data_IF_188598017481
#
_entry.id   IF_188598017481
#
_cell.length_a   1.000
_cell.length_b   1.000
_cell.length_c   1.000
_cell.angle_alpha   90.00
_cell.angle_beta   90.00
_cell.angle_gamma   90.00
#
_symmetry.space_group_name_H-M   'P 1'
#
loop_
_entity.id
_entity.type
_entity.pdbx_description
1 polymer ?
#
# COMPACT_ATOMS: atom_id res chain seq x y z
N UNK A 1 63.38 -17.21 -40.74
CA UNK A 1 63.27 -18.64 -41.22
C UNK A 1 61.92 -19.81 -40.47
N UNK A 2 60.91 -20.12 -40.86
CA UNK A 2 60.56 -21.25 -41.68
C UNK A 2 60.61 -21.78 -40.64
N UNK A 3 59.45 -22.83 -40.57
CA UNK A 3 58.64 -23.70 -41.55
C UNK A 3 57.04 -24.28 -40.50
N UNK A 4 56.42 -24.98 -41.04
CA UNK A 4 55.18 -24.86 -42.20
C UNK A 4 53.82 -25.27 -41.81
N UNK A 5 52.63 -24.70 -42.05
CA UNK A 5 51.21 -25.06 -42.30
C UNK A 5 50.84 -26.07 -41.26
N UNK A 6 48.96 -26.02 -41.27
CA UNK A 6 48.24 -25.74 -42.20
C UNK A 6 46.84 -24.78 -41.69
N UNK A 7 46.40 -23.99 -42.05
CA UNK A 7 45.58 -24.12 -43.77
C UNK A 7 44.33 -24.84 -43.72
N UNK A 8 43.26 -24.12 -43.79
CA UNK A 8 42.35 -23.02 -44.03
C UNK A 8 40.87 -23.04 -44.65
N UNK A 9 40.07 -22.48 -44.11
CA UNK A 9 38.77 -21.81 -45.11
C UNK A 9 37.50 -21.50 -44.32
N UNK A 10 36.95 -20.51 -44.62
CA UNK A 10 36.90 -19.29 -45.32
C UNK A 10 35.27 -18.43 -45.01
N UNK A 11 35.48 -17.31 -45.42
CA UNK A 11 34.71 -15.97 -45.13
C UNK A 11 34.16 -15.87 -46.62
N UNK A 12 33.21 -15.17 -46.68
CA UNK A 12 32.79 -13.63 -46.37
C UNK A 12 31.54 -13.18 -46.19
N UNK A 13 31.31 -11.97 -45.82
CA UNK A 13 29.91 -10.93 -45.84
C UNK A 13 29.41 -10.75 -47.31
N UNK A 14 28.21 -10.15 -47.43
CA UNK A 14 28.21 -8.38 -47.97
C UNK A 14 26.62 -7.99 -47.13
N UNK A 15 27.08 -6.42 -47.31
CA UNK A 15 26.16 -5.10 -47.71
C UNK A 15 24.87 -5.25 -47.03
N UNK A 16 24.64 -4.06 -47.24
CA UNK A 16 23.24 -3.28 -46.68
C UNK A 16 22.67 -2.95 -47.49
N UNK A 17 20.85 -2.32 -47.30
CA UNK A 17 19.97 -2.02 -48.22
C UNK A 17 18.99 -2.00 -47.58
N UNK A 18 18.08 -0.60 -47.62
CA UNK A 18 17.06 -0.37 -47.83
C UNK A 18 16.26 -0.61 -46.27
N UNK A 19 15.71 0.53 -45.65
CA UNK A 19 15.38 0.82 -44.96
C UNK A 19 13.74 1.03 -44.99
N UNK A 20 12.34 0.28 -44.76
CA UNK A 20 11.66 0.91 -45.01
C UNK A 20 10.57 0.56 -44.16
N UNK A 21 9.49 1.19 -43.75
CA UNK A 21 8.89 1.22 -42.42
C UNK A 21 7.43 0.62 -42.70
N UNK A 22 6.76 -0.46 -42.29
CA UNK A 22 5.83 -0.90 -42.29
C UNK A 22 5.02 -0.96 -40.49
N UNK A 23 3.96 -0.49 -40.93
CA UNK A 23 3.24 -0.41 -39.80
C UNK A 23 2.88 -2.20 -38.85
N UNK A 24 3.26 -2.28 -37.93
CA UNK A 24 2.78 -3.65 -36.85
C UNK A 24 1.32 -3.54 -36.15
N UNK A 25 0.28 -4.21 -36.31
CA UNK A 25 -0.75 -3.74 -36.12
C UNK A 25 -0.40 -4.55 -34.04
N UNK A 26 -1.13 -3.94 -33.25
CA UNK A 26 -1.49 -4.17 -32.54
C UNK A 26 -2.22 -5.72 -32.24
N UNK A 27 -1.62 -6.54 -31.07
CA UNK A 27 -2.30 -7.82 -31.36
C UNK A 27 -3.13 -7.94 -30.12
N UNK A 28 -4.60 -8.41 -29.96
CA UNK A 28 -4.85 -8.24 -28.56
C UNK A 28 -4.54 -9.37 -28.11
N UNK A 29 -4.51 -8.99 -26.44
CA UNK A 29 -4.53 -10.08 -25.98
C UNK A 29 -5.29 -10.59 -25.60
N UNK A 30 -5.99 -12.35 -25.54
CA UNK A 30 -6.57 -13.20 -25.56
C UNK A 30 -6.00 -14.12 -24.25
N UNK A 31 -6.50 -14.28 -23.50
CA UNK A 31 -7.00 -15.84 -22.64
C UNK A 31 -5.82 -16.38 -22.46
N UNK A 32 -5.54 -15.88 -20.55
CA UNK A 32 -4.63 -17.28 -20.53
C UNK A 32 -5.24 -17.45 -18.75
N UNK A 33 -6.73 -17.37 -18.75
CA UNK A 33 -6.94 -17.39 -17.49
C UNK A 33 -7.69 -19.01 -17.27
N UNK A 34 -6.69 -19.98 -17.53
CA UNK A 34 -7.10 -21.19 -16.98
C UNK A 34 -7.02 -22.15 -15.63
N UNK A 35 -7.89 -22.07 -14.26
CA UNK A 35 -7.73 -22.28 -13.38
C UNK A 35 -8.50 -21.53 -12.37
N UNK A 36 -9.66 -21.12 -12.46
CA UNK A 36 -10.77 -21.00 -11.47
C UNK A 36 -12.22 -21.11 -11.56
N UNK A 37 -12.85 -22.04 -10.77
CA UNK A 37 -13.88 -22.06 -11.38
C UNK A 37 -15.55 -21.63 -10.50
N UNK A 38 -16.42 -21.00 -11.14
CA UNK A 38 -17.64 -20.04 -10.52
C UNK A 38 -17.51 -18.72 -10.11
N UNK A 39 -16.33 -18.06 -10.96
CA UNK A 39 -16.31 -16.78 -10.93
C UNK A 39 -17.73 -16.27 -11.49
N UNK A 40 -18.72 -16.14 -11.10
CA UNK A 40 -19.71 -14.81 -11.24
C UNK A 40 -19.26 -13.63 -10.15
N UNK A 41 -19.60 -12.19 -11.30
CA UNK A 41 -19.50 -11.10 -10.83
C UNK A 41 -20.67 -11.08 -9.37
N UNK A 42 -19.87 -10.56 -8.41
CA UNK A 42 -20.48 -10.28 -7.10
C UNK A 42 -20.80 -8.62 -6.67
N UNK A 43 -22.33 -8.39 -6.67
CA UNK A 43 -22.24 -7.04 -6.18
C UNK A 43 -21.75 -7.01 -4.93
N UNK A 44 -21.53 -5.79 -4.09
CA UNK A 44 -20.60 -5.81 -3.11
C UNK A 44 -21.93 -5.84 -1.92
N UNK A 45 -22.85 -5.25 -2.36
CA UNK A 45 -24.45 -5.40 -1.54
C UNK A 45 -25.36 -6.14 -1.61
N UNK A 46 -25.61 -6.91 -2.49
CA UNK A 46 -26.57 -7.54 -3.44
C UNK A 46 -27.73 -7.05 -2.56
N UNK A 47 -29.17 -8.50 -2.61
CA UNK A 47 -30.59 -8.28 -1.97
C UNK A 47 -30.60 -6.88 -0.80
N UNK A 48 -29.33 -6.69 -0.14
CA UNK A 48 -29.50 -5.54 0.49
C UNK A 48 -29.52 -4.52 0.09
N UNK A 49 -29.66 -3.90 -0.84
CA UNK A 49 -29.83 -2.46 -1.69
C UNK A 49 -31.19 -3.13 -1.87
N UNK A 50 -32.12 -2.12 -1.81
CA UNK A 50 -33.83 -1.85 -2.37
C UNK A 50 -33.80 -1.52 -3.42
N UNK A 51 -33.20 -2.43 -4.35
CA UNK A 51 -32.93 -1.72 -6.08
C UNK A 51 -33.09 -2.63 -7.06
N UNK A 52 -34.61 -3.15 -6.95
CA UNK A 52 -35.12 -3.97 -8.05
C UNK A 52 -35.12 -3.57 -9.56
N UNK A 53 -34.05 -4.01 -10.44
CA UNK A 53 -33.98 -4.19 -11.85
C UNK A 53 -35.18 -4.63 -12.52
N UNK A 54 -35.91 -3.87 -12.56
CA UNK A 54 -37.19 -4.30 -13.60
C UNK A 54 -37.05 -3.65 -15.05
N UNK A 55 -36.66 -5.23 -15.38
CA UNK A 55 -36.67 -5.09 -17.23
C UNK A 55 -37.94 -5.14 -17.67
N UNK A 56 -38.05 -4.11 -18.63
CA UNK A 56 -39.63 -3.98 -19.67
C UNK A 56 -39.38 -4.49 -21.26
N UNK A 57 -40.00 -5.73 -21.24
CA UNK A 57 -39.90 -6.36 -22.63
C UNK A 57 -41.58 -6.46 -23.33
N UNK A 58 -41.82 -5.81 -24.49
CA UNK A 58 -43.02 -5.99 -24.70
C UNK A 58 -44.23 -5.76 -24.00
N UNK A 59 -44.11 -4.13 -23.44
CA UNK A 59 -44.79 -3.39 -22.80
C UNK A 59 -45.25 -4.14 -20.97
N UNK A 60 -44.18 -5.81 -20.94
CA UNK A 60 -44.88 -6.07 -19.19
C UNK A 60 -43.30 -5.89 -18.97
N UNK A 61 -43.78 -5.87 -17.40
CA UNK A 61 -42.53 -5.99 -16.87
C UNK A 61 -41.93 -7.21 -16.30
N UNK A 62 -41.04 -7.78 -16.60
CA UNK A 62 -40.56 -8.74 -15.61
C UNK A 62 -39.70 -8.54 -14.23
N UNK A 63 -39.82 -9.41 -13.61
CA UNK A 63 -39.23 -9.26 -12.31
C UNK A 63 -37.90 -10.27 -12.56
N UNK A 64 -36.38 -10.18 -11.63
CA UNK A 64 -36.00 -11.64 -11.60
C UNK A 64 -35.97 -12.74 -11.12
N UNK A 65 -35.91 -13.90 -11.16
CA UNK A 65 -36.26 -14.90 -11.04
C UNK A 65 -36.38 -15.41 -9.13
N UNK A 66 -37.46 -15.91 -9.06
CA UNK A 66 -37.56 -16.32 -7.68
C UNK A 66 -38.12 -15.03 -6.80
N UNK A 67 -38.97 -13.68 -7.12
CA UNK A 67 -39.56 -12.77 -6.83
C UNK A 67 -41.27 -12.95 -7.12
N UNK A 68 -41.52 -13.91 -6.88
CA UNK A 68 -43.27 -14.45 -6.80
C UNK A 68 -44.29 -12.99 -5.23
N UNK A 69 -44.40 -11.86 -5.75
CA UNK A 69 -44.99 -10.95 -5.05
C UNK A 69 -46.06 -10.29 -5.96
N UNK A 70 -47.26 -9.86 -5.30
CA UNK A 70 -48.18 -9.52 -6.54
C UNK A 70 -47.89 -7.90 -6.21
N UNK A 71 -47.49 -7.25 -7.82
CA UNK A 71 -47.09 -5.72 -7.99
C UNK A 71 -48.79 -5.07 -8.01
N UNK A 72 -48.88 -3.98 -7.31
CA UNK A 72 -50.49 -3.43 -7.29
C UNK A 72 -50.01 -2.48 -8.60
N UNK A 73 -51.35 -2.33 -8.76
CA UNK A 73 -51.44 -1.53 -10.06
C UNK A 73 -51.24 0.11 -10.11
N UNK A 74 -50.93 0.33 -8.92
CA UNK A 74 -50.09 1.68 -8.89
C UNK A 74 -48.41 2.02 -9.43
N UNK A 75 -48.14 1.04 -8.28
CA UNK A 75 -46.47 0.32 -8.58
C UNK A 75 -46.44 0.13 -10.02
N UNK A 76 -46.77 -0.85 -10.69
CA UNK A 76 -46.53 -1.12 -11.80
C UNK A 76 -46.75 -0.30 -12.88
N UNK A 77 -47.55 1.39 -12.78
CA UNK A 77 -47.88 2.41 -13.62
C UNK A 77 -46.55 3.27 -12.89
N UNK A 78 -45.91 3.10 -11.98
CA UNK A 78 -44.59 4.23 -11.07
C UNK A 78 -43.26 3.26 -12.24
N UNK A 79 -43.21 2.27 -12.65
CA UNK A 79 -42.42 1.54 -12.97
C UNK A 79 -42.47 1.96 -14.48
N UNK A 80 -43.83 1.52 -15.25
CA UNK A 80 -43.74 1.85 -16.57
C UNK A 80 -43.16 3.52 -16.79
N UNK A 81 -43.70 4.28 -15.85
CA UNK A 81 -43.64 5.72 -16.42
C UNK A 81 -42.07 6.22 -16.54
N UNK A 82 -41.51 5.59 -15.16
CA UNK A 82 -40.11 5.64 -15.05
C UNK A 82 -39.14 4.93 -16.11
N UNK A 83 -39.76 4.06 -16.88
CA UNK A 83 -38.87 3.37 -18.27
C UNK A 83 -39.03 4.24 -19.44
N UNK A 84 -40.30 4.53 -19.27
CA UNK A 84 -40.80 6.12 -20.54
C UNK A 84 -40.02 6.88 -20.48
N UNK A 85 -39.77 7.45 -18.89
CA UNK A 85 -38.83 8.91 -19.03
C UNK A 85 -37.65 8.71 -19.43
N UNK A 86 -37.43 7.36 -18.66
CA UNK A 86 -35.81 6.89 -19.38
C UNK A 86 -35.24 7.14 -21.28
N UNK A 87 -36.36 6.61 -21.29
CA UNK A 87 -36.56 6.16 -23.08
C UNK A 87 -36.62 7.25 -23.80
N UNK A 88 -37.11 8.47 -23.41
CA UNK A 88 -37.71 9.75 -24.06
C UNK A 88 -36.25 11.06 -24.11
N UNK A 89 -35.15 10.21 -23.04
CA UNK A 89 -34.58 11.07 -22.73
C UNK A 89 -33.11 10.40 -23.22
N UNK A 90 -32.94 9.46 -23.51
CA UNK A 90 -32.10 8.52 -25.02
C UNK A 90 -32.04 9.71 -26.04
N UNK A 91 -33.14 9.69 -26.50
CA UNK A 91 -33.50 10.06 -27.71
C UNK A 91 -33.81 11.46 -28.09
N UNK A 92 -32.46 12.20 -26.84
CA UNK A 92 -32.32 13.90 -27.39
C UNK A 92 -31.49 14.04 -27.69
N UNK A 93 -30.50 13.05 -27.78
CA UNK A 93 -29.14 13.59 -28.69
C UNK A 93 -29.06 13.42 -29.63
N UNK A 94 -29.30 14.78 -31.06
CA UNK A 94 -28.87 14.82 -32.39
C UNK A 94 -27.94 16.03 -32.51
N UNK A 95 -26.76 15.77 -33.27
CA UNK A 95 -26.17 16.71 -33.92
C UNK A 95 -26.43 17.97 -33.84
N UNK A 96 -25.45 18.95 -33.55
CA UNK A 96 -25.44 20.58 -34.18
C UNK A 96 -24.19 20.73 -34.42
N UNK A 97 -23.33 21.34 -35.47
CA UNK A 97 -22.29 21.49 -35.80
C UNK A 97 -22.30 23.24 -35.89
N UNK A 98 -21.07 24.52 -35.43
CA UNK A 98 -21.04 25.20 -35.92
C UNK A 98 -19.18 25.10 -36.66
N UNK A 99 -19.38 26.29 -37.36
CA UNK A 99 -17.92 26.32 -38.33
C UNK A 99 -16.60 26.58 -38.07
N UNK A 100 -15.45 26.39 -38.27
CA UNK A 100 -14.58 27.01 -38.21
C UNK A 100 -13.67 28.51 -38.67
N UNK A 101 -13.33 29.18 -37.83
CA UNK A 101 -12.58 30.53 -38.15
C UNK A 101 -11.32 30.45 -37.51
N UNK A 102 -10.01 30.95 -38.11
CA UNK A 102 -8.27 31.23 -38.00
C UNK A 102 -8.19 32.99 -37.34
N UNK A 103 -7.02 33.19 -36.40
CA UNK A 103 -7.18 33.80 -35.42
C UNK A 103 -6.01 35.17 -36.66
N UNK A 104 -6.43 36.51 -36.14
CA UNK A 104 -5.71 37.94 -36.22
C UNK A 104 -4.54 37.84 -34.90
N UNK A 105 -3.44 39.10 -34.91
CA UNK A 105 -1.89 38.85 -34.04
C UNK A 105 -2.29 40.04 -33.20
N UNK A 106 -1.51 39.56 -31.89
CA UNK A 106 -0.58 40.50 -31.23
C UNK A 106 0.60 40.97 -31.65
N UNK A 107 1.34 41.86 -31.33
CA UNK A 107 2.42 42.75 -31.80
C UNK A 107 3.58 42.11 -31.21
N UNK A 108 5.16 42.13 -31.20
CA UNK A 108 6.06 41.42 -30.16
C UNK A 108 7.14 42.66 -30.07
N UNK A 109 8.04 42.97 -29.38
CA UNK A 109 9.91 43.26 -29.41
C UNK A 109 10.60 43.06 -27.84
N UNK A 110 11.57 42.17 -28.07
CA UNK A 110 13.09 42.45 -27.52
C UNK A 110 13.11 42.88 -26.19
N UNK A 111 13.98 42.03 -25.14
CA UNK A 111 14.97 41.42 -24.80
C UNK A 111 16.19 42.40 -24.52
N UNK A 112 17.10 41.86 -23.66
CA UNK A 112 18.58 41.64 -23.13
C UNK A 112 18.82 43.58 -22.67
N UNK A 113 20.02 43.75 -22.02
CA UNK A 113 20.92 43.07 -21.15
C UNK A 113 20.98 43.06 -19.71
N UNK A 114 21.80 41.76 -19.22
CA UNK A 114 22.28 41.90 -18.10
C UNK A 114 23.79 42.97 -17.58
N UNK A 115 24.02 43.54 -16.90
CA UNK A 115 25.39 44.02 -16.29
C UNK A 115 25.66 43.03 -15.30
N UNK A 116 27.27 43.40 -15.53
CA UNK A 116 28.19 42.80 -14.06
C UNK A 116 28.79 43.46 -13.01
N UNK A 117 29.93 42.62 -12.46
CA UNK A 117 30.94 43.26 -11.63
C UNK A 117 30.78 44.00 -10.43
N UNK A 118 31.47 44.42 -9.05
CA UNK A 118 32.78 43.80 -8.85
C UNK A 118 33.33 44.14 -7.48
N UNK A 119 34.00 43.62 -6.72
CA UNK A 119 34.98 43.95 -5.96
C UNK A 119 34.27 45.30 -4.20
N UNK A 120 34.83 44.81 -3.55
CA UNK A 120 36.09 44.55 -2.77
C UNK A 120 36.15 44.00 -1.38
N UNK A 121 37.13 43.79 -0.59
CA UNK A 121 37.54 43.05 0.96
C UNK A 121 37.59 44.25 1.56
N UNK A 122 37.54 43.97 2.64
CA UNK A 122 39.02 44.36 3.81
C UNK A 122 38.63 43.34 5.27
N UNK A 123 39.45 43.38 6.06
CA UNK A 123 39.99 43.32 7.40
C UNK A 123 38.86 42.84 8.49
N UNK A 124 39.25 42.32 9.44
CA UNK A 124 40.17 41.15 9.89
C UNK A 124 40.59 41.17 11.15
N UNK A 125 41.25 40.06 11.52
CA UNK A 125 42.03 39.36 12.99
C UNK A 125 40.92 39.19 13.84
N UNK A 126 41.30 38.09 15.11
CA UNK A 126 42.30 37.04 15.10
C UNK A 126 42.36 36.52 16.14
N UNK A 127 43.12 35.07 16.49
CA UNK A 127 44.24 35.29 17.77
C UNK A 127 43.29 34.45 18.89
N UNK A 128 43.73 33.44 19.74
CA UNK A 128 44.48 32.96 19.11
C UNK A 128 44.09 31.07 19.91
N UNK A 129 45.40 29.91 19.55
CA UNK A 129 45.58 28.84 19.83
C UNK A 129 45.28 27.92 20.96
N UNK A 130 45.74 26.76 20.78
CA UNK A 130 46.30 25.90 22.53
C UNK A 130 45.76 24.39 22.80
N UNK A 131 46.03 23.41 23.02
CA UNK A 131 47.26 22.61 22.50
C UNK A 131 47.01 21.45 22.63
N UNK A 132 47.86 20.39 22.06
CA UNK A 132 47.96 19.02 22.02
C UNK A 132 48.93 19.00 23.26
N UNK A 133 49.53 17.80 23.47
CA UNK A 133 50.90 16.91 22.77
C UNK A 133 50.04 15.29 22.79
N UNK A 134 51.14 14.67 21.90
CA UNK A 134 51.70 13.30 22.13
C UNK A 134 52.99 13.18 23.15
N UNK A 135 53.75 11.96 23.44
CA UNK A 135 54.16 10.87 23.08
C UNK A 135 53.96 10.08 23.88
N UNK A 136 54.79 8.40 23.32
CA UNK A 136 56.03 7.82 22.99
C UNK A 136 55.77 6.66 22.86
N UNK A 137 57.18 6.27 22.17
CA UNK A 137 57.63 5.02 21.28
C UNK A 137 57.98 3.79 21.98
N UNK A 138 58.44 2.49 21.47
CA UNK A 138 59.10 1.45 22.42
C UNK A 138 58.54 0.23 21.00
N UNK A 139 60.21 -0.18 20.50
CA UNK A 139 60.24 -1.53 19.75
C UNK A 139 60.85 -2.51 20.85
N UNK A 140 60.83 -3.80 20.30
CA UNK A 140 61.61 -5.21 20.72
C UNK A 140 61.10 -6.41 20.59
N UNK A 141 62.17 -7.14 19.88
CA UNK A 141 61.26 -8.44 19.14
C UNK A 141 62.43 -9.87 19.41
N UNK A 142 61.26 -10.63 19.95
CA UNK A 142 62.14 -12.59 20.14
C UNK A 142 61.23 -13.46 20.14
N UNK A 143 62.28 -14.56 19.66
CA UNK A 143 61.55 -15.71 19.47
C UNK A 143 61.56 -16.71 20.83
N UNK A 144 60.05 -17.41 21.45
CA UNK A 144 60.77 -18.41 22.29
C UNK A 144 59.55 -19.13 23.17
N UNK A 145 58.96 -20.25 22.16
CA UNK A 145 58.23 -21.33 22.31
C UNK A 145 58.47 -22.31 23.73
N UNK A 146 57.24 -22.38 24.88
CA UNK A 146 57.51 -23.49 25.46
C UNK A 146 56.01 -23.75 26.13
N UNK A 147 55.66 -25.08 25.91
CA UNK A 147 54.24 -25.36 25.64
C UNK A 147 54.42 -25.27 27.79
N UNK A 148 53.36 -25.06 28.58
CA UNK A 148 52.33 -26.49 29.24
C UNK A 148 51.40 -25.67 30.14
N UNK A 149 50.42 -26.65 31.02
CA UNK A 149 49.80 -26.45 31.63
C UNK A 149 48.65 -25.52 31.73
N UNK A 150 47.29 -26.30 31.59
CA UNK A 150 46.01 -25.73 32.19
C UNK A 150 46.06 -25.35 33.40
N UNK A 151 45.80 -24.10 33.99
CA UNK A 151 45.94 -23.52 35.05
C UNK A 151 44.39 -23.01 35.73
N UNK A 152 43.63 -23.74 36.20
CA UNK A 152 42.49 -22.35 36.54
C UNK A 152 42.84 -21.47 37.43
N UNK A 153 43.18 -20.47 37.51
CA UNK A 153 43.06 -19.24 37.80
C UNK A 153 42.25 -18.98 39.16
N UNK A 154 42.25 -18.79 40.53
CA UNK A 154 41.32 -18.69 41.49
C UNK A 154 40.67 -17.20 41.06
N UNK A 155 39.68 -16.95 41.03
CA UNK A 155 39.74 -15.43 40.63
C UNK A 155 39.76 -14.19 41.62
N UNK A 156 40.99 -14.00 42.50
CA UNK A 156 41.00 -13.06 43.72
C UNK A 156 39.94 -12.03 43.54
N UNK A 157 38.85 -11.75 44.11
CA UNK A 157 38.21 -10.11 44.02
C UNK A 157 38.94 -9.58 45.38
N UNK A 158 39.76 -8.42 44.19
CA UNK A 158 40.02 -7.25 44.80
C UNK A 158 39.50 -6.95 45.10
N UNK A 159 39.78 -6.20 46.82
CA UNK A 159 38.81 -4.19 47.44
C UNK A 159 38.42 -3.82 45.64
N UNK A 160 39.20 -3.09 44.97
CA UNK A 160 39.13 -2.21 44.15
C UNK A 160 38.36 -3.15 42.90
N UNK A 161 38.14 -4.30 42.94
CA UNK A 161 36.98 -4.62 41.88
C UNK A 161 35.81 -4.91 42.14
N UNK A 162 35.35 -5.13 43.92
CA UNK A 162 34.48 -4.58 43.81
C UNK A 162 34.08 -3.60 44.67
N UNK A 163 35.19 -2.05 44.72
CA UNK A 163 34.64 -1.38 44.51
C UNK A 163 34.46 -0.46 43.75
N UNK A 164 34.79 -0.67 42.39
CA UNK A 164 34.82 -0.86 41.31
C UNK A 164 33.38 -1.13 40.66
N UNK A 165 33.03 -2.27 40.77
CA UNK A 165 31.26 -2.37 40.69
C UNK A 165 30.56 -1.83 41.52
N UNK A 166 30.93 -1.82 42.43
CA UNK A 166 29.76 -0.76 43.33
C UNK A 166 29.76 0.53 43.27
N UNK A 167 30.51 0.94 42.25
CA UNK A 167 30.42 2.58 42.10
C UNK A 167 29.97 2.31 40.13
N UNK A 168 30.33 1.72 39.49
CA UNK A 168 29.09 0.79 38.25
C UNK A 168 27.83 1.32 38.58
N UNK A 169 27.45 0.31 40.06
CA UNK A 169 26.11 0.18 40.13
C UNK A 169 25.37 1.63 40.67
N UNK A 170 26.33 2.55 41.36
CA UNK A 170 26.23 3.51 42.29
C UNK A 170 25.58 4.13 41.41
N UNK A 171 26.42 4.68 40.21
CA UNK A 171 26.46 5.58 39.08
C UNK A 171 25.03 5.04 38.03
N UNK A 172 24.33 4.23 38.14
CA UNK A 172 23.31 3.63 37.46
C UNK A 172 23.84 3.00 35.90
N UNK A 173 25.39 2.85 35.97
CA UNK A 173 25.93 2.49 34.74
C UNK A 173 26.12 0.60 34.94
N UNK A 174 24.73 0.02 34.78
CA UNK A 174 24.19 -1.09 34.79
C UNK A 174 24.58 -1.72 33.28
N UNK A 175 25.60 -2.35 32.90
CA UNK A 175 26.19 -3.21 31.54
C UNK A 175 24.90 -3.92 30.93
N UNK A 176 23.69 -3.44 31.09
CA UNK A 176 23.00 -3.64 30.06
C UNK A 176 23.80 -4.00 28.64
N UNK A 177 23.25 -4.91 27.80
CA UNK A 177 24.20 -4.93 25.99
C UNK A 177 23.48 -3.31 25.95
N UNK A 178 24.06 -3.13 25.04
CA UNK A 178 23.72 -2.11 23.87
C UNK A 178 22.63 -2.63 23.05
N UNK A 179 20.90 -2.54 22.80
CA UNK A 179 20.17 -3.19 22.14
C UNK A 179 21.16 -2.76 20.56
N UNK A 180 21.50 -3.67 19.74
CA UNK A 180 21.96 -3.70 18.58
C UNK A 180 20.73 -3.39 17.99
N UNK A 181 20.59 -1.69 16.88
CA UNK A 181 19.51 -1.73 16.13
C UNK A 181 20.41 -2.11 15.18
N UNK A 182 20.05 -2.94 14.14
CA UNK A 182 20.61 -3.89 13.22
C UNK A 182 20.47 -2.86 11.97
N UNK A 183 21.40 -2.48 10.96
CA UNK A 183 21.35 -1.41 9.62
C UNK A 183 20.19 -2.34 8.77
N UNK A 184 19.48 -2.19 8.91
CA UNK A 184 18.19 -2.44 7.76
C UNK A 184 18.78 -2.11 6.19
N UNK A 185 19.71 -1.36 5.75
CA UNK A 185 19.19 -0.29 4.62
C UNK A 185 21.13 -0.92 3.88
N UNK A 186 21.80 -1.52 4.71
CA UNK A 186 23.21 -1.77 4.87
C UNK A 186 23.31 -2.42 3.21
N UNK A 187 22.36 -3.03 2.63
CA UNK A 187 22.24 -4.47 1.40
C UNK A 187 21.82 -3.32 0.51
N UNK A 188 21.25 -2.34 0.51
CA UNK A 188 20.61 -1.31 -0.44
C UNK A 188 21.68 -0.61 -0.99
N UNK A 189 22.31 0.51 -0.85
CA UNK A 189 23.55 1.17 -0.88
C UNK A 189 23.94 1.21 -2.19
N UNK A 190 23.39 -0.05 -3.12
CA UNK A 190 24.08 0.34 -4.88
C UNK A 190 22.91 0.46 -5.37
N UNK A 191 21.54 0.02 -4.75
CA UNK A 191 19.97 0.23 -5.58
C UNK A 191 19.86 1.82 -5.45
N UNK A 192 19.77 2.48 -6.10
CA UNK A 192 19.37 3.87 -6.51
C UNK A 192 17.53 3.75 -6.69
N UNK A 193 16.76 2.69 -6.56
CA UNK A 193 15.27 2.83 -5.90
C UNK A 193 15.00 2.45 -4.84
N UNK A 194 16.27 2.25 -3.68
CA UNK A 194 15.24 2.17 -2.40
C UNK A 194 15.86 3.35 -2.17
N UNK A 195 16.90 4.56 -2.43
CA UNK A 195 16.76 5.80 -2.09
C UNK A 195 17.05 5.98 -0.60
N UNK A 196 18.44 4.97 0.08
CA UNK A 196 18.61 5.10 0.96
C UNK A 196 19.52 6.28 1.41
N UNK A 197 19.23 7.62 1.26
CA UNK A 197 20.45 8.67 1.54
C UNK A 197 18.96 9.73 2.07
N UNK A 198 17.93 9.23 1.85
CA UNK A 198 17.10 10.32 1.46
C UNK A 198 15.38 9.38 2.85
N UNK A 199 15.78 7.95 2.88
CA UNK A 199 14.73 7.00 3.34
C UNK A 199 14.63 7.45 4.95
N UNK A 200 15.34 7.66 5.72
CA UNK A 200 14.79 8.31 7.25
C UNK A 200 13.98 9.57 6.97
N UNK A 201 14.16 10.65 5.91
CA UNK A 201 12.99 11.74 6.05
C UNK A 201 11.96 11.35 5.26
N UNK A 202 12.23 10.39 4.54
CA UNK A 202 10.84 9.69 3.87
C UNK A 202 10.30 9.07 5.02
N UNK A 203 10.71 8.44 6.03
CA UNK A 203 9.65 7.86 7.07
C UNK A 203 9.48 9.21 8.33
N UNK A 204 10.13 10.46 8.29
CA UNK A 204 9.99 11.06 9.12
C UNK A 204 8.51 12.06 8.67
N UNK A 205 8.69 12.24 7.01
CA UNK A 205 7.72 12.91 6.71
C UNK A 205 6.73 12.33 7.01
N UNK A 206 6.66 11.17 6.67
CA UNK A 206 5.49 10.00 6.32
C UNK A 206 4.55 9.73 7.92
N UNK A 207 5.67 9.89 9.00
CA UNK A 207 5.47 9.77 10.56
C UNK A 207 4.33 11.42 10.80
N UNK A 208 4.64 12.31 10.27
CA UNK A 208 4.05 13.40 10.47
C UNK A 208 2.61 13.41 9.54
N UNK A 209 3.20 13.34 8.76
CA UNK A 209 2.09 13.46 7.23
C UNK A 209 0.62 12.67 7.68
N UNK A 210 1.02 10.94 8.30
CA UNK A 210 -0.32 10.57 8.67
C UNK A 210 -0.96 10.77 10.22
N UNK A 211 -0.82 11.55 10.53
CA UNK A 211 -1.76 12.45 11.42
C UNK A 211 -2.25 13.17 10.24
N UNK A 212 -1.96 13.83 9.50
CA UNK A 212 -2.83 14.95 8.69
C UNK A 212 -4.09 14.08 8.31
N UNK A 213 -5.25 14.65 8.33
CA UNK A 213 -6.04 14.50 6.94
C UNK A 213 -6.66 12.91 7.41
N UNK A 214 -6.52 12.30 8.51
CA UNK A 214 -6.93 10.90 8.83
C UNK A 214 -8.57 10.70 9.02
N UNK A 215 -9.39 9.72 8.67
CA UNK A 215 -10.55 9.48 9.05
C UNK A 215 -10.77 9.24 10.80
N UNK A 216 -11.94 9.97 10.77
CA UNK A 216 -12.77 9.81 12.38
C UNK A 216 -13.23 9.10 12.98
N UNK A 217 -13.85 8.43 14.01
CA UNK A 217 -15.11 8.42 13.89
C UNK A 217 -16.24 8.47 13.64
N UNK A 218 -16.62 8.34 12.22
CA UNK A 218 -17.42 9.01 11.55
C UNK A 218 -19.07 8.08 11.58
N UNK A 219 -19.00 7.12 11.94
CA UNK A 219 -20.31 6.05 11.72
C UNK A 219 -21.53 6.81 12.89
N UNK A 220 -21.54 7.50 13.37
CA UNK A 220 -22.31 8.41 14.03
C UNK A 220 -22.82 9.41 13.15
N UNK A 221 -22.54 9.67 12.05
CA UNK A 221 -23.07 10.89 11.22
C UNK A 221 -23.58 9.78 10.00
N UNK A 222 -23.44 8.62 9.72
CA UNK A 222 -24.06 8.02 8.64
C UNK A 222 -25.05 7.33 8.74
N UNK A 223 -26.30 7.94 8.10
CA UNK A 223 -27.71 7.57 8.34
C UNK A 223 -27.82 6.64 7.81
N UNK A 224 -28.25 5.57 6.84
CA UNK A 224 -28.04 4.33 6.35
C UNK A 224 -27.08 3.57 6.46
N UNK A 225 -25.58 3.86 6.42
CA UNK A 225 -24.37 3.58 6.32
C UNK A 225 -24.56 2.72 7.80
N UNK A 226 -23.98 1.34 7.77
CA UNK A 226 -23.36 0.51 9.31
C UNK A 226 -22.05 0.46 8.84
N UNK A 227 -21.03 -0.29 10.35
CA UNK A 227 -20.06 -0.79 10.15
C UNK A 227 -19.52 -2.35 8.94
N UNK A 228 -21.11 -2.58 9.46
CA UNK A 228 -20.96 -4.13 8.93
C UNK A 228 -21.14 -3.67 6.86
N UNK A 229 -22.32 -2.54 6.49
CA UNK A 229 -21.96 -2.29 5.04
C UNK A 229 -20.65 -2.03 5.02
N UNK A 230 -19.77 -1.39 5.54
CA UNK A 230 -18.16 -0.88 5.17
C UNK A 230 -17.61 -2.19 5.18
N UNK A 231 -17.90 -3.34 6.03
CA UNK A 231 -17.28 -3.93 6.11
C UNK A 231 -17.07 -4.96 4.82
N UNK A 232 -18.47 -5.48 4.59
CA UNK A 232 -18.96 -5.81 3.54
C UNK A 232 -18.30 -5.25 2.19
N UNK A 233 -18.08 -3.51 2.17
CA UNK A 233 -17.62 -3.14 1.15
C UNK A 233 -15.94 -3.56 0.92
N UNK A 234 -15.19 -3.32 2.06
CA UNK A 234 -13.59 -3.76 2.20
C UNK A 234 -13.43 -5.22 1.34
N UNK A 235 -14.48 -6.08 2.35
CA UNK A 235 -14.51 -7.68 1.53
C UNK A 235 -14.56 -7.72 0.11
N UNK A 236 -15.43 -6.87 -0.11
CA UNK A 236 -15.81 -6.48 -2.12
C UNK A 236 -14.57 -6.15 -2.51
N UNK A 237 -13.60 -5.48 -1.98
CA UNK A 237 -12.97 -4.24 -2.46
C UNK A 237 -11.49 -4.62 -2.87
N UNK A 238 -11.28 -5.95 -1.83
CA UNK A 238 -10.34 -6.79 -1.91
C UNK A 238 -10.37 -7.87 -2.72
N UNK A 239 -11.81 -8.22 -2.93
CA UNK A 239 -11.95 -9.46 -4.64
C UNK A 239 -11.62 -8.73 -6.03
N UNK A 240 -12.13 -7.36 -5.78
CA UNK A 240 -11.93 -6.37 -7.51
C UNK A 240 -10.79 -6.22 -7.11
N UNK A 241 -9.96 -5.97 -6.49
CA UNK A 241 -8.63 -5.71 -6.59
C UNK A 241 -7.86 -7.04 -6.73
N UNK A 242 -7.74 -8.16 -6.37
CA UNK A 242 -7.56 -9.48 -6.70
C UNK A 242 -7.90 -9.68 -8.37
N UNK A 243 -8.74 -9.33 -8.38
CA UNK A 243 -8.99 -9.65 -9.77
C UNK A 243 -8.71 -8.97 -11.05
N UNK A 244 -8.57 -7.49 -10.95
CA UNK A 244 -7.74 -6.37 -11.47
C UNK A 244 -6.22 -6.68 -11.43
N UNK A 245 -5.51 -7.19 -10.75
CA UNK A 245 -4.07 -7.80 -10.02
C UNK A 245 -3.37 -6.58 -9.65
N UNK A 246 -4.15 -5.29 -9.17
CA UNK A 246 -3.57 -4.17 -8.91
C UNK A 246 -2.15 -4.45 -7.87
N UNK A 247 -1.57 -3.39 -7.62
CA UNK A 247 -0.99 -3.10 -6.47
C UNK A 247 -1.18 -2.79 -5.44
N UNK A 248 -0.30 -3.61 -4.59
CA UNK A 248 -1.10 -3.34 -3.07
C UNK A 248 -1.44 -2.02 -2.34
N UNK A 249 -0.50 -0.93 -2.79
CA UNK A 249 -0.58 0.41 -2.36
C UNK A 249 -2.11 0.89 -2.76
N UNK A 250 -2.45 0.38 -4.24
CA UNK A 250 -3.80 1.05 -4.81
C UNK A 250 -4.63 0.76 -3.52
N UNK A 251 -5.09 -0.84 -3.11
CA UNK A 251 -5.76 -1.02 -2.40
C UNK A 251 -6.03 0.01 -0.76
N UNK A 252 -5.18 0.13 -0.29
CA UNK A 252 -5.00 0.69 0.97
C UNK A 252 -5.35 2.29 0.36
N UNK A 253 -4.54 3.45 -0.56
CA UNK A 253 -5.22 4.20 -1.14
C UNK A 253 -6.77 4.10 -1.31
N UNK A 254 -7.34 3.63 -2.07
CA UNK A 254 -9.09 2.78 -2.23
C UNK A 254 -9.54 3.00 -0.64
N UNK A 255 -9.15 2.07 0.09
CA UNK A 255 -9.70 2.27 1.09
C UNK A 255 -9.58 3.53 2.39
N UNK A 256 -8.63 4.42 2.05
CA UNK A 256 -8.47 5.55 2.74
C UNK A 256 -8.98 6.56 2.12
N UNK A 257 -9.74 6.54 0.62
CA UNK A 257 -10.60 7.48 -0.03
C UNK A 257 -11.88 7.35 0.15
N UNK A 258 -12.10 6.15 0.31
CA UNK A 258 -13.98 5.55 1.13
C UNK A 258 -14.08 5.95 1.99
N UNK A 259 -13.06 5.91 3.20
CA UNK A 259 -13.11 6.17 4.92
C UNK A 259 -13.25 7.21 4.99
N UNK A 260 -11.94 8.32 3.88
CA UNK A 260 -12.01 9.91 4.53
C UNK A 260 -13.52 10.59 3.86
N UNK A 261 -13.89 10.11 2.27
CA UNK A 261 -15.40 10.50 1.81
C UNK A 261 -16.15 10.22 3.11
N UNK A 262 -16.02 9.11 3.64
CA UNK A 262 -17.70 8.77 4.41
C UNK A 262 -17.31 9.78 5.70
N UNK A 263 -16.42 10.43 6.03
CA UNK A 263 -15.26 11.29 6.95
C UNK A 263 -16.35 12.24 6.46
N UNK A 264 -16.61 13.14 6.28
CA UNK A 264 -16.83 13.97 4.96
C UNK A 264 -18.22 14.41 4.59
N UNK A 265 -18.68 13.27 4.55
CA UNK A 265 -20.05 13.49 3.84
C UNK A 265 -21.43 11.91 4.12
N UNK A 266 -22.23 12.40 4.68
CA UNK A 266 -23.55 10.97 4.82
C UNK A 266 -23.65 10.74 3.14
N UNK A 267 -23.64 9.40 3.18
CA UNK A 267 -23.96 8.25 1.79
C UNK A 267 -24.84 7.16 1.93
N UNK A 268 -26.08 7.40 1.17
CA UNK A 268 -27.06 6.42 0.85
C UNK A 268 -26.63 5.02 0.89
N UNK A 269 -27.02 4.09 1.54
CA UNK A 269 -26.25 2.24 1.09
C UNK A 269 -26.47 2.22 0.24
N UNK A 270 -27.08 2.21 -0.86
CA UNK A 270 -27.28 2.08 -2.65
C UNK A 270 -26.11 3.03 -3.33
N UNK A 271 -25.74 4.09 -2.71
CA UNK A 271 -24.42 4.52 -3.18
C UNK A 271 -23.19 3.73 -2.59
N UNK A 272 -23.02 3.32 -1.34
CA UNK A 272 -22.03 2.90 -1.04
C UNK A 272 -20.89 2.38 -1.71
N UNK A 273 -21.55 1.23 -2.67
CA UNK A 273 -20.86 0.62 -4.11
C UNK A 273 -20.39 1.71 -4.46
N UNK A 274 -21.00 2.83 -5.17
CA UNK A 274 -20.70 3.08 -6.25
C UNK A 274 -19.36 4.15 -5.55
N UNK A 275 -19.47 4.64 -4.56
CA UNK A 275 -18.42 5.34 -3.42
C UNK A 275 -16.89 4.32 -3.47
N UNK A 276 -17.01 3.06 -3.33
CA UNK A 276 -16.19 2.40 -3.51
C UNK A 276 -15.70 2.27 -4.95
N UNK A 277 -16.41 2.03 -5.96
CA UNK A 277 -16.04 2.16 -7.32
C UNK A 277 -14.94 3.35 -7.81
N UNK A 278 -15.47 4.39 -7.43
CA UNK A 278 -15.20 5.49 -7.81
C UNK A 278 -13.18 5.81 -7.06
N UNK A 279 -13.71 5.45 -5.71
CA UNK A 279 -12.59 5.73 -5.13
C UNK A 279 -11.41 4.52 -5.33
N UNK A 280 -11.68 3.55 -5.77
CA UNK A 280 -11.11 2.25 -6.93
C UNK A 280 -10.09 3.11 -7.90
N UNK A 281 -11.50 3.85 -8.58
CA UNK A 281 -10.62 4.26 -10.24
C UNK A 281 -9.65 5.81 -9.58
N UNK A 282 -10.16 6.10 -8.48
CA UNK A 282 -9.43 7.56 -8.34
C UNK A 282 -7.38 7.13 -8.01
N UNK A 283 -8.04 5.72 -6.96
CA UNK A 283 -6.39 5.39 -6.49
C UNK A 283 -5.77 4.62 -7.36
N UNK A 284 -6.31 3.89 -8.77
CA UNK A 284 -5.67 3.55 -9.66
C UNK A 284 -5.07 3.97 -10.38
N UNK A 285 -5.90 4.88 -10.70
CA UNK A 285 -5.37 6.48 -11.71
C UNK A 285 -4.20 7.05 -11.11
N UNK A 286 -4.25 7.45 -10.19
CA UNK A 286 -2.96 7.41 -9.06
C UNK A 286 -1.70 6.68 -8.94
N UNK A 287 -1.94 5.46 -8.23
CA UNK A 287 -0.55 4.22 -8.42
C UNK A 287 -0.66 3.78 -9.63
N UNK A 288 -1.20 3.36 -10.50
CA UNK A 288 -0.73 2.16 -11.15
C UNK A 288 -0.40 3.06 -12.82
N UNK A 289 0.51 2.33 -13.63
CA UNK A 289 0.81 2.46 -14.89
C UNK A 289 -0.44 2.13 -16.05
N UNK A 290 -1.20 1.35 -15.66
CA UNK A 290 -2.33 0.84 -16.05
C UNK A 290 -3.28 0.74 -15.55
N UNK A 291 -4.23 1.69 -15.41
CA UNK A 291 -5.35 1.94 -14.33
C UNK A 291 -6.39 0.89 -15.07
N UNK A 292 -7.08 0.23 -14.65
CA UNK A 292 -8.37 -0.42 -15.21
C UNK A 292 -9.69 0.80 -15.78
N UNK A 293 -10.36 0.13 -16.85
CA UNK A 293 -11.26 1.52 -17.86
C UNK A 293 -12.24 1.56 -16.88
N UNK A 294 -12.99 2.77 -17.16
CA UNK A 294 -14.41 3.05 -16.19
C UNK A 294 -15.43 1.81 -17.09
N UNK A 295 -14.98 1.13 -17.73
CA UNK A 295 -16.04 0.20 -18.52
C UNK A 295 -15.40 -1.27 -17.59
N UNK A 296 -14.46 -1.44 -16.90
CA UNK A 296 -14.07 -2.84 -16.37
C UNK A 296 -14.89 -2.67 -14.99
N UNK A 297 -14.49 -0.77 -14.56
CA UNK A 297 -15.17 -0.83 -13.57
C UNK A 297 -16.80 -0.94 -12.95
N UNK A 298 -17.53 -0.51 -14.56
CA UNK A 298 -19.28 -0.89 -14.76
C UNK A 298 -19.28 -2.80 -15.37
N UNK A 299 -18.76 -3.36 -15.39
CA UNK A 299 -18.65 -4.82 -15.47
C UNK A 299 -18.63 -5.03 -14.46
N UNK A 300 -17.45 -5.23 -13.21
CA UNK A 300 -17.10 -5.75 -12.17
C UNK A 300 -18.44 -5.61 -11.12
N UNK A 301 -19.51 -3.94 -11.52
CA UNK A 301 -20.44 -3.75 -10.72
C UNK A 301 -21.96 -4.46 -11.50
N UNK A 302 -21.65 -5.63 -12.32
CA UNK A 302 -22.50 -6.06 -12.68
C UNK A 302 -23.99 -5.10 -13.68
N UNK A 303 -22.70 -4.02 -14.34
CA UNK A 303 -23.99 -3.03 -15.17
C UNK A 303 -24.81 -1.81 -14.07
N UNK A 304 -24.63 -2.11 -12.54
CA UNK A 304 -25.55 -1.46 -11.45
C UNK A 304 -25.50 0.31 -11.94
N UNK A 305 -24.36 0.61 -12.40
CA UNK A 305 -23.98 1.75 -12.51
C UNK A 305 -23.52 2.23 -13.84
N UNK A 306 -24.18 3.67 -14.19
CA UNK A 306 -23.57 4.46 -15.88
C UNK A 306 -21.85 4.66 -15.80
N UNK A 307 -21.63 5.01 -16.73
CA UNK A 307 -20.63 5.67 -16.84
C UNK A 307 -20.18 7.23 -16.61
N UNK A 308 -21.42 7.65 -16.45
CA UNK A 308 -21.45 8.92 -15.69
C UNK A 308 -21.59 8.91 -14.23
N UNK A 309 -22.61 8.42 -13.86
CA UNK A 309 -22.43 7.99 -12.50
C UNK A 309 -21.36 7.56 -11.38
N UNK A 310 -20.43 7.29 -12.32
CA UNK A 310 -18.87 7.11 -11.71
C UNK A 310 -17.98 7.65 -11.61
N UNK A 311 -18.40 8.90 -13.08
CA UNK A 311 -17.23 9.97 -12.92
C UNK A 311 -17.74 11.02 -12.23
N UNK A 312 -19.22 11.27 -11.70
CA UNK A 312 -20.03 12.00 -10.98
C UNK A 312 -19.49 12.26 -9.86
N UNK A 313 -19.44 10.59 -8.88
CA UNK A 313 -19.13 10.22 -8.05
C UNK A 313 -17.58 10.64 -7.64
N UNK A 314 -16.55 10.45 -8.67
CA UNK A 314 -14.84 10.53 -8.63
C UNK A 314 -14.94 12.08 -8.69
N UNK A 315 -15.82 12.97 -9.58
CA UNK A 315 -15.32 14.33 -9.23
C UNK A 315 -15.87 15.41 -7.64
N UNK A 316 -16.55 14.54 -7.15
CA UNK A 316 -17.45 14.65 -5.80
C UNK A 316 -16.59 14.32 -4.86
N UNK A 317 -15.94 12.92 -4.68
CA UNK A 317 -14.92 12.78 -3.89
C UNK A 317 -13.77 13.35 -3.73
N UNK A 318 -12.93 13.73 -4.78
CA UNK A 318 -11.62 14.83 -5.28
C UNK A 318 -12.20 15.40 -4.90
N UNK A 319 -13.46 16.97 -5.18
CA UNK A 319 -13.59 17.77 -4.66
C UNK A 319 -13.98 17.67 -2.77
N UNK A 320 -13.98 16.74 -2.73
CA UNK A 320 -14.47 16.99 -1.10
C UNK A 320 -13.29 16.62 -0.34
N UNK A 321 -12.12 15.73 -0.84
CA UNK A 321 -11.00 15.45 -0.65
C UNK A 321 -10.25 16.99 -0.96
N UNK A 322 -10.91 17.76 -1.64
CA UNK A 322 -9.79 19.06 -1.79
C UNK A 322 -8.34 18.36 -2.75
N UNK A 323 -8.75 17.54 -3.69
CA UNK A 323 -8.02 16.79 -4.78
C UNK A 323 -6.20 16.29 -3.57
N UNK A 324 -6.42 16.22 -2.13
CA UNK A 324 -5.98 15.81 -1.24
C UNK A 324 -5.75 14.48 -0.78
N UNK A 325 -4.77 13.29 -2.08
CA UNK A 325 -4.98 12.21 -1.93
C UNK A 325 -3.53 11.20 -1.96
N UNK A 326 -2.66 12.08 -1.94
CA UNK A 326 -0.93 12.12 -1.74
C UNK A 326 -0.71 12.02 -0.24
N UNK A 327 -0.91 10.47 0.64
CA UNK A 327 -0.62 10.24 1.66
C UNK A 327 0.02 9.18 1.85
N UNK A 328 0.55 8.97 3.50
CA UNK A 328 1.29 7.82 3.67
C UNK A 328 0.05 6.98 4.22
N UNK A 329 -0.27 5.78 3.23
CA UNK A 329 -1.18 4.77 3.61
C UNK A 329 -0.62 3.77 4.33
N UNK A 330 -0.87 2.95 5.22
CA UNK A 330 -0.58 1.15 5.75
C UNK A 330 0.66 0.86 4.96
N UNK A 331 0.63 1.12 3.47
CA UNK A 331 1.57 0.08 2.72
C UNK A 331 3.25 0.41 2.89
N UNK A 332 3.68 2.06 2.83
CA UNK A 332 4.77 1.88 2.99
C UNK A 332 5.37 1.86 4.13
N UNK A 333 4.42 1.83 5.49
CA UNK A 333 4.90 1.20 6.71
C UNK A 333 5.22 -0.49 7.14
N UNK A 334 3.92 -1.09 5.84
CA UNK A 334 4.52 -2.24 5.98
C UNK A 334 5.55 -2.73 5.92
N UNK A 335 5.86 -2.08 4.55
CA UNK A 335 7.49 -2.66 3.70
C UNK A 335 8.30 -2.06 4.55
N UNK A 336 8.46 -1.25 5.45
CA UNK A 336 9.84 -0.90 6.45
C UNK A 336 9.55 -1.82 7.23
N UNK A 337 8.37 -1.94 7.83
CA UNK A 337 8.20 -2.92 9.32
C UNK A 337 8.58 -4.68 8.86
N UNK A 338 8.26 -5.39 7.65
CA UNK A 338 8.85 -6.07 7.50
C UNK A 338 10.00 -6.20 7.06
N UNK A 339 10.92 -5.26 6.15
CA UNK A 339 12.03 -5.24 6.57
C UNK A 339 13.00 -5.38 8.10
N UNK A 340 12.54 -4.76 8.86
CA UNK A 340 12.53 -4.47 9.85
C UNK A 340 12.26 -5.92 10.86
N UNK A 341 11.56 -6.49 10.48
CA UNK A 341 11.61 -7.89 11.19
C UNK A 341 12.81 -9.06 10.90
N UNK A 342 13.33 -8.63 9.77
CA UNK A 342 14.21 -9.69 9.22
C UNK A 342 12.59 -10.61 7.77
N UNK A 343 12.54 -9.95 7.27
CA UNK A 343 11.48 -10.41 6.21
C UNK A 343 11.55 -11.27 5.44
N UNK A 344 11.03 -12.25 5.50
CA UNK A 344 11.08 -13.58 4.45
C UNK A 344 9.92 -13.66 4.07
N UNK A 345 9.10 -14.70 2.85
CA UNK A 345 7.93 -14.80 2.11
C UNK A 345 7.03 -15.21 2.31
N UNK A 346 7.04 -15.76 3.96
CA UNK A 346 6.22 -16.29 4.72
C UNK A 346 5.37 -15.17 5.78
N UNK A 347 6.42 -14.46 6.30
CA UNK A 347 6.26 -13.00 7.30
C UNK A 347 5.60 -12.03 6.22
N UNK A 348 5.80 -11.39 4.84
CA UNK A 348 5.59 -10.94 4.10
C UNK A 348 4.00 -11.23 4.02
N UNK A 349 3.83 -12.44 3.35
CA UNK A 349 2.33 -13.03 3.06
C UNK A 349 1.83 -13.43 4.38
N UNK A 350 2.03 -12.83 5.35
CA UNK A 350 1.11 -13.79 6.86
C UNK A 350 0.88 -12.00 7.60
N UNK A 351 1.24 -10.90 7.29
CA UNK A 351 1.64 -9.60 7.59
C UNK A 351 0.59 -8.63 6.65
N UNK A 352 0.64 -9.03 5.23
CA UNK A 352 -0.45 -8.99 4.40
C UNK A 352 -1.43 -9.38 4.80
N UNK A 353 -1.82 -10.77 4.87
CA UNK A 353 -3.36 -11.08 5.27
C UNK A 353 -3.59 -10.52 6.63
N UNK A 354 -2.44 -10.04 7.32
CA UNK A 354 -3.52 -9.30 8.41
C UNK A 354 -3.54 -7.88 8.21
N UNK A 355 -2.74 -7.04 7.83
CA UNK A 355 -3.49 -5.80 7.06
C UNK A 355 -4.74 -5.74 6.15
N UNK A 356 -4.98 -7.02 5.37
CA UNK A 356 -5.85 -7.08 4.65
C UNK A 356 -7.28 -7.42 5.67
N UNK A 357 -7.23 -7.93 6.34
CA UNK A 357 -8.27 -8.22 7.62
C UNK A 357 -8.27 -6.76 8.26
N UNK A 358 -7.31 -5.77 8.65
CA UNK A 358 -7.35 -4.84 9.44
C UNK A 358 -8.09 -3.71 8.39
N UNK A 359 -8.04 -3.98 7.09
CA UNK A 359 -9.21 -3.27 6.20
C UNK A 359 -10.82 -3.18 6.53
N UNK A 360 -10.96 -4.76 6.92
CA UNK A 360 -12.58 -4.55 7.02
C UNK A 360 -12.87 -4.41 8.62
N UNK A 361 -11.97 -4.23 9.53
CA UNK A 361 -12.54 -3.72 10.84
C UNK A 361 -12.49 -2.83 11.29
N UNK A 362 -13.93 -1.89 11.28
CA UNK A 362 -14.10 -0.50 11.05
C UNK A 362 -13.50 0.34 11.98
N UNK A 363 -12.90 -0.11 13.64
CA UNK A 363 -12.11 -0.04 14.61
C UNK A 363 -10.81 0.13 14.28
N UNK A 364 -10.85 0.07 13.18
CA UNK A 364 -8.82 0.32 12.64
C UNK A 364 -8.92 1.76 11.27
N UNK A 365 -10.05 1.91 10.80
CA UNK A 365 -10.19 2.67 10.07
C UNK A 365 -9.65 3.91 10.76
N UNK A 366 -9.95 4.00 11.77
CA UNK A 366 -9.45 6.00 12.53
C UNK A 366 -7.87 5.62 13.15
N UNK A 367 -8.02 4.48 12.91
CA UNK A 367 -6.46 4.37 13.83
C UNK A 367 -4.92 4.94 12.60
N UNK A 368 -3.81 5.35 12.85
CA UNK A 368 -2.92 6.10 12.79
C UNK A 368 -2.23 4.76 11.44
N UNK A 369 -2.04 4.72 10.24
CA UNK A 369 -1.01 4.18 9.41
C UNK A 369 -0.23 2.92 9.80
N UNK A 370 0.67 3.70 10.53
CA UNK A 370 1.79 3.19 10.95
C UNK A 370 1.45 2.28 12.55
N UNK A 371 1.20 2.49 13.10
CA UNK A 371 -0.15 1.54 14.50
C UNK A 371 -0.10 0.64 13.63
N UNK A 372 -1.32 0.33 12.59
CA UNK A 372 -2.51 -1.16 11.89
C UNK A 372 -0.76 -1.41 11.52
N UNK A 373 0.12 -1.20 10.30
CA UNK A 373 1.48 -1.24 10.01
C UNK A 373 1.78 -2.60 11.30
N UNK A 374 2.25 -1.59 12.23
CA UNK A 374 3.24 -2.21 13.19
C UNK A 374 2.38 -3.71 13.75
N UNK A 375 0.91 -3.17 13.83
CA UNK A 375 -0.15 -4.26 14.96
C UNK A 375 0.42 -6.00 13.90
N UNK A 376 0.36 -5.33 13.06
CA UNK A 376 -0.13 -6.83 11.73
C UNK A 376 1.68 -7.31 11.25
N UNK A 377 2.77 -6.40 11.52
CA UNK A 377 4.17 -7.50 11.31
C UNK A 377 4.01 -8.02 13.19
N UNK A 378 3.37 -7.32 14.08
CA UNK A 378 3.59 -8.27 15.55
C UNK A 378 2.49 -9.03 15.39
N UNK A 379 1.36 -9.24 15.15
CA UNK A 379 0.40 -10.41 15.19
C UNK A 379 0.83 -11.42 14.42
N UNK A 380 1.98 -11.12 12.77
CA UNK A 380 1.94 -11.96 11.87
C UNK A 380 3.68 -12.67 12.87
N UNK A 381 4.25 -12.29 13.37
CA UNK A 381 5.25 -12.85 14.30
C UNK A 381 4.26 -13.77 15.75
N UNK A 382 3.73 -13.28 15.95
CA UNK A 382 2.70 -13.85 17.05
C UNK A 382 2.50 -15.63 16.50
N UNK A 383 1.74 -15.55 15.48
CA UNK A 383 1.11 -16.82 14.80
C UNK A 383 2.45 -17.57 13.79
N UNK A 384 3.28 -17.03 13.87
CA UNK A 384 4.56 -17.76 13.29
C UNK A 384 5.55 -17.97 13.97
N UNK A 385 5.05 -17.64 15.40
CA UNK A 385 5.97 -18.48 16.43
C UNK A 385 7.71 -18.03 16.32
N UNK A 386 7.62 -16.40 15.81
CA UNK A 386 9.13 -16.01 15.49
C UNK A 386 9.53 -15.19 17.09
N UNK A 387 10.84 -15.57 17.23
CA UNK A 387 11.68 -15.26 18.65
C UNK A 387 12.76 -14.22 18.30
N UNK A 388 12.62 -13.42 18.64
CA UNK A 388 11.89 -12.54 19.64
C UNK A 388 11.18 -12.51 18.88
N UNK A 389 10.07 -12.49 19.60
CA UNK A 389 8.82 -11.16 18.72
C UNK A 389 8.97 -10.08 18.74
N UNK A 390 9.40 -8.98 19.35
CA UNK A 390 9.98 -7.90 19.07
C UNK A 390 11.47 -7.33 19.10
N UNK A 391 12.16 -7.02 18.27
CA UNK A 391 13.46 -6.68 18.57
C UNK A 391 13.83 -4.91 18.40
N UNK A 392 15.28 -5.24 19.00
CA UNK A 392 15.15 -3.46 19.16
C UNK A 392 15.45 -2.62 17.72
N UNK A 393 15.33 -3.57 16.50
CA UNK A 393 15.18 -3.50 15.28
C UNK A 393 14.06 -2.95 15.27
N UNK A 394 13.13 -3.52 15.26
CA UNK A 394 11.32 -3.15 15.16
C UNK A 394 11.09 -2.14 15.97
N UNK A 395 11.64 -2.32 17.45
CA UNK A 395 10.98 -1.11 18.54
C UNK A 395 11.60 0.19 17.57
N UNK A 396 12.59 0.57 17.06
CA UNK A 396 13.54 1.55 16.77
C UNK A 396 12.78 1.98 15.47
N UNK A 397 12.74 1.37 14.10
CA UNK A 397 12.20 1.73 13.04
C UNK A 397 10.37 2.05 13.24
N UNK A 398 9.70 1.40 14.01
CA UNK A 398 8.40 1.61 14.18
C UNK A 398 8.28 2.98 15.14
N UNK A 399 8.79 3.08 15.94
CA UNK A 399 8.18 3.73 17.20
C UNK A 399 7.51 3.07 18.37
N UNK A 400 7.26 1.61 17.82
CA UNK A 400 6.33 1.26 18.97
C UNK A 400 6.76 0.30 19.73
N UNK A 401 6.03 -0.24 20.78
CA UNK A 401 6.81 -0.92 22.39
C UNK A 401 5.62 -2.47 21.62
N UNK A 402 6.11 -3.51 22.02
CA UNK A 402 4.79 -4.48 22.08
C UNK A 402 3.58 -4.47 22.89
N UNK A 403 3.76 -3.50 24.09
CA UNK A 403 2.45 -3.20 25.17
C UNK A 403 1.44 -2.19 24.32
N UNK A 404 2.19 -1.44 23.33
CA UNK A 404 1.16 -0.39 22.67
C UNK A 404 0.68 -1.34 21.32
N UNK A 405 1.05 -1.90 21.12
CA UNK A 405 0.37 -3.22 19.75
C UNK A 405 -0.56 -3.99 20.24
N UNK A 406 0.15 -4.61 21.34
CA UNK A 406 -0.65 -5.80 22.03
C UNK A 406 -2.42 -5.52 21.59
N UNK A 407 -3.41 -4.55 21.71
CA UNK A 407 -4.89 -4.66 21.97
C UNK A 407 -4.82 -4.56 20.32
N UNK A 408 -4.39 -3.61 19.16
CA UNK A 408 -4.19 -4.03 17.92
C UNK A 408 -4.30 -5.44 17.31
N UNK A 409 -3.18 -5.78 17.98
CA UNK A 409 -2.45 -7.16 17.28
C UNK A 409 -3.59 -8.10 17.73
N UNK A 410 -4.48 -8.00 19.05
CA UNK A 410 -5.88 -9.05 19.49
C UNK A 410 -6.86 -8.83 19.03
N UNK A 411 -7.22 -7.59 18.06
CA UNK A 411 -8.08 -7.37 17.42
C UNK A 411 -7.97 -8.29 15.94
N UNK A 412 -6.58 -8.24 15.41
CA UNK A 412 -6.21 -8.63 14.29
C UNK A 412 -6.44 -10.37 14.65
N UNK A 413 -5.78 -11.22 15.75
CA UNK A 413 -6.14 -12.29 15.76
C UNK A 413 -7.36 -13.07 15.83
N UNK A 414 -8.10 -12.42 16.76
CA UNK A 414 -9.65 -12.54 16.90
C UNK A 414 -9.92 -12.65 15.25
N UNK A 415 -9.73 -11.74 14.83
CA UNK A 415 -10.91 -11.82 13.01
C UNK A 415 -10.12 -12.85 12.65
N UNK A 416 -8.90 -13.17 12.57
CA UNK A 416 -7.95 -14.40 12.21
C UNK A 416 -8.97 -15.64 12.68
N UNK A 417 -9.07 -15.77 14.02
CA UNK A 417 -9.85 -17.00 14.57
C UNK A 417 -11.31 -17.05 14.29
N UNK A 418 -11.98 -15.95 14.01
CA UNK A 418 -13.62 -15.85 13.16
C UNK A 418 -13.13 -16.44 11.99
N UNK A 419 -12.34 -15.86 10.89
CA UNK A 419 -11.97 -16.04 9.41
C UNK A 419 -12.88 -17.19 8.86
N UNK A 420 -12.28 -18.31 9.56
CA UNK A 420 -12.94 -19.54 8.92
C UNK A 420 -14.14 -19.63 8.76
N UNK A 421 -15.17 -18.84 9.55
CA UNK A 421 -16.38 -18.94 9.78
C UNK A 421 -17.56 -18.00 9.06
N UNK A 422 -16.62 -16.59 9.50
CA UNK A 422 -16.93 -15.23 9.03
C UNK A 422 -17.95 -15.39 7.53
N UNK A 423 -19.17 -14.51 7.29
CA UNK A 423 -19.06 -14.29 5.74
C UNK A 423 -18.90 -13.70 4.82
N UNK A 424 -17.30 -12.44 5.36
CA UNK A 424 -16.25 -12.36 4.47
C UNK A 424 -15.11 -12.69 4.65
N UNK A 425 -15.07 -13.57 3.75
CA UNK A 425 -13.60 -14.43 3.48
C UNK A 425 -12.78 -14.12 2.18
N UNK A 426 -12.79 -13.02 1.72
CA UNK A 426 -12.33 -12.85 0.46
C UNK A 426 -10.60 -12.75 0.89
N UNK A 427 -10.20 -12.10 1.87
CA UNK A 427 -8.54 -12.27 2.56
C UNK A 427 -7.80 -13.21 2.46
N UNK A 428 -9.39 -14.60 3.43
CA UNK A 428 -8.97 -15.74 3.94
C UNK A 428 -9.00 -16.38 2.64
N UNK A 429 -9.70 -16.43 2.07
CA UNK A 429 -9.04 -17.23 0.82
C UNK A 429 -8.15 -16.56 -0.38
N UNK A 430 -7.92 -15.66 -0.30
CA UNK A 430 -6.69 -14.99 -0.85
C UNK A 430 -5.31 -15.90 -0.09
N UNK A 431 -5.12 -15.41 1.20
CA UNK A 431 -4.01 -15.84 1.67
C UNK A 431 -4.58 -17.66 2.14
N UNK A 432 -5.17 -18.47 1.70
CA UNK A 432 -5.59 -19.84 1.63
C UNK A 432 -4.43 -20.27 0.71
N UNK A 433 -4.38 -19.53 -0.79
CA UNK A 433 -3.39 -19.92 -1.94
C UNK A 433 -2.23 -20.08 -1.82
N UNK A 434 -1.72 -21.63 -2.60
CA UNK A 434 -0.55 -21.97 -2.38
C UNK A 434 0.70 -20.55 -3.03
N UNK A 435 0.13 -19.57 -4.10
CA UNK A 435 0.95 -18.66 -4.19
C UNK A 435 1.12 -17.54 -3.14
N UNK A 436 0.66 -17.77 -1.96
CA UNK A 436 0.80 -16.58 -0.82
C UNK A 436 0.54 -17.89 0.52
N UNK A 437 1.37 -18.62 0.08
CA UNK A 437 2.35 -19.88 1.32
C UNK A 437 0.86 -20.12 2.25
N UNK A 438 -0.06 -20.23 1.25
CA UNK A 438 -1.08 -20.76 2.43
C UNK A 438 -1.19 -19.89 4.15
N UNK A 439 -0.91 -18.97 4.10
CA UNK A 439 -0.42 -18.34 5.37
C UNK A 439 -1.48 -18.22 6.56
N UNK A 440 -3.37 -17.88 5.70
CA UNK A 440 -4.46 -17.61 6.48
C UNK A 440 -4.75 -19.19 6.97
N UNK A 441 -4.44 -20.70 6.61
CA UNK A 441 -4.75 -21.33 7.29
C UNK A 441 -3.75 -21.64 8.84
N UNK A 442 -2.73 -21.16 8.88
CA UNK A 442 -1.85 -20.96 10.11
C UNK A 442 -2.96 -21.17 11.42
N UNK A 443 -2.47 -22.02 12.32
CA UNK A 443 -3.57 -21.71 13.77
C UNK A 443 -3.52 -20.29 14.17
N UNK A 444 -4.16 -19.78 14.50
CA UNK A 444 -4.03 -18.05 14.84
C UNK A 444 -3.16 -18.45 16.21
N UNK A 445 -2.57 -16.87 16.31
CA UNK A 445 -1.76 -16.83 17.58
C UNK A 445 -2.57 -16.66 19.35
N UNK A 446 -2.20 -17.93 19.96
CA UNK A 446 -2.48 -18.50 21.31
C UNK A 446 -2.16 -17.11 22.27
N UNK A 447 -0.97 -16.51 21.95
CA UNK A 447 -0.73 -15.45 22.85
C UNK A 447 -0.77 -14.16 22.84
N UNK A 448 -2.42 -13.99 22.22
CA UNK A 448 -3.07 -13.11 22.30
C UNK A 448 -4.40 -12.74 22.57
N UNK A 449 -4.88 -14.33 22.36
CA UNK A 449 -6.30 -14.67 22.34
C UNK A 449 -6.81 -14.00 24.14
#
# INVERSE_FOLDING_TARGET
MATRHQRAAAAPQPANRGAAVAAGKQKAAATAAAGRPGARNRQALGDIGNVLNAHVVDGKIQLPEGINRPITRSFGAQLLKKAQENAVAANKIVVQNPARKEPAPKPAKKVVPRPENAAKASTGAGVNENKKPSESEGAGSSSGGSALKYSRKKVVNTLTSVLTARSKHACGITEKPKEVVEDIDKLDGDNQLAVVEYIEDIYNFYRTAQLERRPTDYMSSQVEVNPKMRAILADWIIDVHYKFELMPETLYLTMYVIDRYLSLQPVLRRELQLVGVAAMLIASKYEEMWAPEVQDLIHVCDNAYSRQQILAMEKNILNRLQWNITVPTPYVFLLRFIKAAGGDKELENMVFFFSEMALKEYGMASLCPSLVAASAVYAAQCTLKRSPLWTSTLKHHTGFTESQLRECAKVLVNAHAAAPESKLKTAYRKYASEQLGRVSLRPPAVCLA
#
